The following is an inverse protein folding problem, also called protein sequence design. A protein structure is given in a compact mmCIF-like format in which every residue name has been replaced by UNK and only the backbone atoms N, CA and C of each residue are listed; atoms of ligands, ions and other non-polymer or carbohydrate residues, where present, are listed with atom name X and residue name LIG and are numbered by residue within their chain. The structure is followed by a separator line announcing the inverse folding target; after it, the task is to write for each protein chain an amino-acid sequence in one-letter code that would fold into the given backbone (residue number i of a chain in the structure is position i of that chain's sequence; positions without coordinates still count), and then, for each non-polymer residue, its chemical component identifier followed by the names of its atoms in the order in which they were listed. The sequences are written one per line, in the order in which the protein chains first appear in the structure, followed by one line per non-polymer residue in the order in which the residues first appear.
data_IF_261924850214
#
_entry.id   IF_261924850214
#
_cell.length_a   1.000
_cell.length_b   1.000
_cell.length_c   1.000
_cell.angle_alpha   90.00
_cell.angle_beta   90.00
_cell.angle_gamma   90.00
#
_symmetry.space_group_name_H-M   'P 1'
#
loop_
_entity.id
_entity.type
_entity.pdbx_description
1 polymer ?
#
# COMPACT_ATOMS: atom_id res chain seq x y z
N UNK A 1 11.65 8.59 -16.69
CA UNK A 1 10.23 8.05 -16.92
C UNK A 1 9.33 7.07 -15.79
N UNK A 2 9.91 7.01 -14.81
CA UNK A 2 9.04 6.17 -13.42
C UNK A 2 8.49 7.49 -12.54
N UNK A 3 9.21 8.61 -12.66
CA UNK A 3 8.03 9.72 -11.68
C UNK A 3 6.60 9.86 -12.68
N UNK A 4 6.50 9.65 -13.38
CA UNK A 4 5.14 9.73 -13.86
C UNK A 4 4.16 8.55 -13.39
N UNK A 5 4.79 7.12 -13.42
CA UNK A 5 4.52 6.19 -12.87
C UNK A 5 3.92 6.80 -11.33
N UNK A 6 4.49 7.13 -10.10
CA UNK A 6 4.41 7.38 -9.08
C UNK A 6 3.33 8.43 -8.94
N UNK A 7 3.24 9.86 -9.80
CA UNK A 7 2.47 10.71 -9.97
C UNK A 7 1.18 10.25 -10.19
N UNK A 8 1.06 9.29 -11.35
CA UNK A 8 -0.50 8.60 -12.03
C UNK A 8 -0.79 8.01 -10.72
N UNK A 9 -0.19 7.26 -9.77
CA UNK A 9 -0.64 5.99 -8.79
C UNK A 9 -1.04 6.83 -8.21
N UNK A 10 -0.72 7.97 -7.64
CA UNK A 10 -1.22 8.85 -6.18
C UNK A 10 -2.04 10.05 -7.04
N UNK A 11 -2.30 10.22 -8.00
CA UNK A 11 -3.91 10.77 -8.79
C UNK A 11 -4.87 9.78 -7.97
N UNK A 12 -4.75 8.36 -8.44
CA UNK A 12 -5.92 7.29 -8.39
C UNK A 12 -6.38 7.52 -6.62
N UNK A 13 -5.05 7.33 -5.88
CA UNK A 13 -5.19 7.17 -4.70
C UNK A 13 -5.48 8.32 -3.73
N UNK A 14 -5.51 9.38 -4.60
CA UNK A 14 -6.29 10.58 -3.90
C UNK A 14 -7.29 10.66 -4.34
N UNK A 15 -7.88 9.88 -5.39
CA UNK A 15 -9.22 9.85 -5.75
C UNK A 15 -9.68 9.18 -5.58
N UNK A 16 -9.58 7.93 -4.61
CA UNK A 16 -10.23 6.91 -4.16
C UNK A 16 -10.44 7.47 -2.80
N UNK A 17 -9.28 7.95 -2.22
CA UNK A 17 -9.39 8.22 -0.77
C UNK A 17 -10.31 9.86 -0.51
N UNK A 18 -11.33 9.77 0.18
CA UNK A 18 -12.32 10.79 0.57
C UNK A 18 -11.30 12.17 1.20
N UNK A 19 -11.37 12.83 0.51
CA UNK A 19 -10.61 14.30 0.83
C UNK A 19 -10.62 14.78 2.26
N UNK A 20 -11.89 14.21 3.00
CA UNK A 20 -12.54 14.48 4.15
C UNK A 20 -11.29 13.87 5.22
N UNK A 21 -10.62 12.86 4.59
CA UNK A 21 -9.82 12.11 5.96
C UNK A 21 -8.29 12.47 6.41
N UNK A 22 -8.06 13.32 5.73
CA UNK A 22 -6.81 14.08 5.76
C UNK A 22 -5.66 13.17 5.79
N UNK A 23 -5.57 12.06 5.15
CA UNK A 23 -4.51 11.43 5.06
C UNK A 23 -3.72 11.20 4.01
N UNK A 24 -2.66 11.89 4.81
CA UNK A 24 -1.33 12.51 3.89
C UNK A 24 -0.59 11.46 3.76
N UNK A 25 -0.18 10.59 2.18
CA UNK A 25 0.32 10.03 1.26
C UNK A 25 1.76 10.97 0.94
N UNK A 26 2.82 9.92 2.23
CA UNK A 26 4.59 10.72 1.81
C UNK A 26 4.85 9.47 0.82
N UNK A 27 4.95 10.47 -0.06
CA UNK A 27 5.71 9.66 -1.45
C UNK A 27 7.19 10.52 -1.91
N UNK A 28 7.47 10.81 -0.63
CA UNK A 28 9.30 10.17 -0.95
C UNK A 28 9.59 9.55 -0.09
N UNK A 29 8.99 8.47 0.05
CA UNK A 29 9.43 7.14 0.70
C UNK A 29 10.00 6.56 -0.88
N UNK A 30 11.29 6.14 0.16
CA UNK A 30 12.30 5.44 -1.09
C UNK A 30 11.95 3.83 -1.56
N UNK A 31 10.79 3.37 -0.53
CA UNK A 31 10.60 2.40 -0.65
C UNK A 31 9.36 1.74 -1.97
N UNK A 32 8.54 3.33 -2.12
CA UNK A 32 7.77 3.42 -3.40
C UNK A 32 8.23 4.01 -4.75
N UNK A 33 9.53 4.32 -4.54
CA UNK A 33 10.27 5.11 -5.36
C UNK A 33 10.88 3.29 -6.37
N UNK A 34 11.67 2.21 -5.40
CA UNK A 34 12.07 1.06 -5.98
C UNK A 34 10.74 -0.04 -6.10
N UNK A 35 9.92 0.42 -5.64
CA UNK A 35 8.54 -0.18 -6.57
C UNK A 35 8.07 0.11 -7.96
N UNK A 36 8.20 1.21 -8.14
CA UNK A 36 7.42 2.17 -9.06
C UNK A 36 8.65 1.72 -9.71
N UNK A 37 10.15 1.42 -10.22
CA UNK A 37 10.95 1.00 -10.89
C UNK A 37 10.48 -0.04 -10.80
N UNK A 38 10.51 -1.09 -10.28
CA UNK A 38 10.10 -2.77 -10.11
C UNK A 38 8.92 -3.26 -11.08
N UNK A 39 8.32 -2.27 -10.78
CA UNK A 39 6.90 -2.42 -11.76
C UNK A 39 6.80 -1.83 -13.29
N UNK A 40 7.89 -0.60 -13.19
CA UNK A 40 8.24 -0.48 -14.20
C UNK A 40 8.87 -1.46 -15.27
N UNK A 41 9.41 -1.49 -15.23
CA UNK A 41 10.34 -2.43 -15.93
C UNK A 41 9.42 -3.91 -16.43
N UNK A 42 8.20 -4.00 -15.85
CA UNK A 42 7.72 -5.46 -16.57
C UNK A 42 6.49 -4.84 -17.63
N UNK A 43 6.61 -5.68 -19.16
CA UNK A 43 5.85 -5.24 -19.81
C UNK A 43 4.24 -5.74 -20.24
N UNK A 44 3.58 -4.94 -18.96
CA UNK A 44 2.59 -4.41 -19.46
C UNK A 44 1.87 -3.44 -19.38
N UNK A 45 0.28 -3.45 -19.62
CA UNK A 45 -0.47 -2.17 -19.66
C UNK A 45 -0.22 -0.89 -18.40
N UNK A 46 -0.21 0.20 -19.03
CA UNK A 46 0.01 1.02 -17.86
C UNK A 46 -0.98 1.32 -16.74
N UNK A 47 -2.32 1.08 -17.02
CA UNK A 47 -3.40 1.02 -16.03
C UNK A 47 -2.95 0.36 -15.10
N UNK A 48 -2.70 -1.18 -15.83
CA UNK A 48 -2.26 -2.32 -14.35
C UNK A 48 -1.45 -1.71 -13.47
N UNK A 49 -0.48 -1.28 -14.24
CA UNK A 49 1.10 -0.69 -13.60
C UNK A 49 0.68 0.22 -12.06
N UNK A 50 -0.48 0.84 -12.89
CA UNK A 50 -0.49 2.44 -11.27
C UNK A 50 -1.63 1.70 -10.86
N UNK A 51 -2.50 0.65 -11.18
CA UNK A 51 -3.27 -0.08 -10.09
C UNK A 51 -2.47 -0.81 -8.84
N UNK A 52 -1.29 -1.47 -9.64
CA UNK A 52 -0.44 -2.06 -8.37
C UNK A 52 0.40 -1.33 -7.58
N UNK A 53 0.68 -0.50 -8.64
CA UNK A 53 1.24 0.65 -7.47
C UNK A 53 0.63 1.66 -6.66
N UNK A 54 -0.72 1.89 -6.71
CA UNK A 54 -1.40 2.20 -6.24
C UNK A 54 -2.14 1.75 -4.71
N UNK A 55 -2.25 0.36 -5.09
CA UNK A 55 -2.09 -0.63 -3.94
C UNK A 55 -0.96 -1.05 -3.02
N UNK A 56 0.17 -0.58 -3.52
CA UNK A 56 1.18 -0.72 -2.79
C UNK A 56 1.58 0.20 -1.84
N UNK A 57 1.22 1.80 -2.61
CA UNK A 57 1.02 3.33 -1.64
C UNK A 57 -0.34 3.18 -0.62
N UNK A 58 -1.49 2.56 -0.80
CA UNK A 58 -2.37 2.26 0.18
C UNK A 58 -2.09 1.31 1.38
N UNK A 59 -1.09 0.18 1.19
CA UNK A 59 -0.82 -0.56 2.52
C UNK A 59 0.39 -0.39 2.84
N UNK A 60 1.41 0.80 2.30
CA UNK A 60 2.43 1.13 2.57
C UNK A 60 1.81 2.06 4.07
N UNK A 61 0.80 3.35 3.57
CA UNK A 61 -0.04 4.02 4.32
C UNK A 61 -0.37 3.93 5.67
N UNK A 62 -1.55 2.56 5.40
CA UNK A 62 -1.93 1.94 6.29
C UNK A 62 -1.07 1.03 6.98
N UNK A 63 0.01 0.68 7.50
CA UNK A 63 0.72 0.11 8.52
C UNK A 63 1.40 1.12 8.93
N UNK A 64 1.75 2.30 8.04
CA UNK A 64 2.37 3.34 8.90
C UNK A 64 2.00 4.50 10.02
N UNK A 65 0.36 3.94 9.66
CA UNK A 65 -1.16 4.67 10.59
C UNK A 65 -1.03 3.61 11.53
N UNK A 66 -0.90 2.41 11.80
CA UNK A 66 -0.73 1.61 13.23
C UNK A 66 0.44 1.59 13.54
N UNK A 67 1.99 2.48 13.57
CA UNK A 67 3.05 2.21 14.13
C UNK A 67 3.08 3.84 15.12
N UNK A 68 2.09 4.60 14.97
CA UNK A 68 2.01 6.08 15.56
C UNK A 68 1.03 5.77 17.28
N UNK A 69 0.92 4.40 17.14
CA UNK A 69 -0.30 4.39 18.50
C UNK A 69 0.56 4.59 20.15
N UNK A 70 0.43 5.49 20.41
CA UNK A 70 1.15 6.21 21.94
C UNK A 70 -0.32 5.69 22.60
N UNK A 71 -0.06 4.37 23.99
CA UNK A 71 -1.04 4.53 24.54
C UNK A 71 -1.19 5.93 25.67
N UNK A 72 -2.38 7.00 25.57
CA UNK A 72 -2.58 7.76 26.10
C UNK A 72 -3.62 9.00 25.35
N UNK A 73 -4.06 8.97 24.26
CA UNK A 73 -5.07 9.74 23.30
C UNK A 73 -6.01 8.48 22.93
N UNK A 74 -6.74 8.43 23.30
CA UNK A 74 -7.93 7.35 22.86
C UNK A 74 -8.40 7.57 21.50
N UNK A 75 -8.95 9.04 21.48
CA UNK A 75 -9.48 9.35 19.92
C UNK A 75 -8.48 9.52 19.30
N UNK A 76 -7.06 10.05 18.92
CA UNK A 76 -6.23 9.84 17.77
C UNK A 76 -5.88 8.39 17.55
N UNK A 77 -5.90 7.55 18.43
CA UNK A 77 -5.82 5.58 18.59
C UNK A 77 -6.88 5.07 17.59
N UNK A 78 -8.17 5.65 18.33
CA UNK A 78 -9.44 5.39 17.47
C UNK A 78 -9.71 5.49 16.02
N UNK A 79 -9.10 6.57 15.94
CA UNK A 79 -8.99 7.40 14.32
C UNK A 79 -8.04 6.81 13.74
N UNK A 80 -6.47 6.15 14.19
CA UNK A 80 -5.66 5.73 12.93
C UNK A 80 -5.76 4.40 13.19
N UNK A 81 -6.81 3.52 14.27
CA UNK A 81 -6.90 2.50 13.92
C UNK A 81 -7.88 2.46 12.25
N UNK A 82 -9.55 3.15 12.46
CA UNK A 82 -10.34 3.68 12.11
C UNK A 82 -9.67 3.79 10.18
N UNK A 83 -8.46 4.52 10.16
CA UNK A 83 -7.84 5.02 8.69
C UNK A 83 -7.20 3.89 8.20
N UNK A 84 -6.44 3.30 9.22
CA UNK A 84 -5.60 1.98 8.86
C UNK A 84 -6.39 0.76 8.06
N UNK A 85 -7.98 0.31 8.62
CA UNK A 85 -9.01 -0.39 8.47
C UNK A 85 -10.23 0.22 6.94
N UNK A 86 -10.42 1.64 6.61
CA UNK A 86 -10.58 2.13 5.99
C UNK A 86 -9.46 2.00 4.51
N UNK A 87 -8.36 2.10 4.67
CA UNK A 87 -7.17 2.32 3.88
C UNK A 87 -6.82 0.61 3.36
N UNK A 88 -7.40 0.07 4.24
CA UNK A 88 -7.74 -1.58 3.90
C UNK A 88 -8.70 -1.86 2.72
N UNK A 89 -9.88 -1.64 3.15
CA UNK A 89 -11.15 -1.35 2.53
C UNK A 89 -10.54 -0.74 0.63
N UNK A 90 -9.97 0.45 0.88
CA UNK A 90 -9.40 0.76 -0.26
C UNK A 90 -8.61 -0.02 -1.66
N UNK A 91 -8.02 -0.52 -0.70
CA UNK A 91 -6.89 -1.63 -1.30
C UNK A 91 -8.40 -2.73 -1.97
N UNK A 92 -8.96 -3.35 -1.65
CA UNK A 92 -10.17 -4.26 -2.05
C UNK A 92 -11.14 -4.05 -3.10
N UNK A 93 -11.46 -2.38 -2.74
CA UNK A 93 -12.32 -2.15 -3.71
C UNK A 93 -11.35 -1.57 -5.12
N UNK A 94 -9.85 -0.90 -5.03
CA UNK A 94 -9.32 -1.05 -6.35
C UNK A 94 -9.09 -2.19 -7.03
N UNK A 95 -8.53 -3.28 -6.11
CA UNK A 95 -8.42 -4.38 -6.61
C UNK A 95 -9.59 -5.37 -7.43
N UNK A 96 -10.37 -5.14 -6.82
CA UNK A 96 -11.64 -6.17 -6.96
C UNK A 96 -12.13 -5.19 -8.58
N UNK A 97 -12.41 -3.87 -8.73
CA UNK A 97 -12.57 -2.98 -9.49
C UNK A 97 -11.60 -3.33 -10.95
N UNK A 98 -10.26 -3.35 -10.74
CA UNK A 98 -9.50 -3.65 -12.02
C UNK A 98 -9.13 -4.95 -12.09
N UNK A 99 -10.18 -6.23 -11.62
CA UNK A 99 -9.09 -7.36 -11.62
C UNK A 99 -7.87 -7.79 -11.40
N UNK A 100 -7.67 -7.33 -10.62
CA UNK A 100 -6.53 -7.84 -9.47
C UNK A 100 -6.47 -8.65 -8.43
N UNK A 101 -7.51 -9.89 -8.34
CA UNK A 101 -7.94 -9.89 -7.09
C UNK A 101 -6.66 -10.77 -6.78
N UNK A 102 -5.94 -11.26 -7.07
CA UNK A 102 -4.30 -12.35 -7.03
C UNK A 102 -3.95 -11.39 -6.81
N UNK A 103 -3.32 -10.11 -6.93
CA UNK A 103 -2.81 -9.28 -6.32
C UNK A 103 -3.15 -9.26 -4.48
N UNK A 104 -4.12 -9.29 -3.92
CA UNK A 104 -4.75 -9.67 -2.43
C UNK A 104 -4.77 -10.71 -1.83
N UNK A 105 -4.17 -11.65 -2.49
CA UNK A 105 -3.70 -12.65 -1.58
C UNK A 105 -2.49 -12.30 -1.36
N UNK A 106 -1.26 -12.01 -2.59
CA UNK A 106 -0.31 -11.63 -1.68
C UNK A 106 -0.04 -10.36 -0.93
N UNK A 107 -0.72 -8.98 -0.74
CA UNK A 107 -0.86 -8.05 -0.29
C UNK A 107 -1.53 -8.35 1.39
N UNK A 108 -2.53 -9.24 1.27
CA UNK A 108 -3.89 -9.23 2.20
C UNK A 108 -2.55 -9.82 3.76
N UNK A 109 -1.50 -10.82 3.16
CA UNK A 109 -1.11 -11.63 4.43
C UNK A 109 0.01 -10.38 5.09
N UNK A 110 0.68 -9.54 4.22
CA UNK A 110 1.24 -8.60 4.65
C UNK A 110 0.76 -7.62 5.58
N UNK A 111 -0.20 -6.78 5.18
CA UNK A 111 -0.54 -6.09 6.40
C UNK A 111 -1.55 -6.70 7.74
N UNK A 112 -1.78 -8.13 7.49
CA UNK A 112 -1.93 -8.90 8.69
C UNK A 112 -0.65 -9.03 9.39
N UNK A 113 0.17 -9.00 9.08
CA UNK A 113 1.99 -9.83 9.61
C UNK A 113 1.86 -8.66 10.16
N UNK A 114 2.42 -7.18 9.97
CA UNK A 114 2.27 -6.00 10.22
C UNK A 114 1.89 -5.52 11.16
N UNK A 115 0.32 -5.45 11.35
CA UNK A 115 -0.32 -5.68 12.65
C UNK A 115 0.00 -6.50 13.81
N UNK A 116 0.14 -7.36 13.68
CA UNK A 116 0.48 -8.60 14.65
C UNK A 116 1.99 -7.91 15.16
N UNK A 117 3.20 -8.12 14.18
CA UNK A 117 4.39 -7.53 14.37
C UNK A 117 4.23 -6.08 15.46
N UNK A 118 3.19 -5.08 15.18
CA UNK A 118 3.23 -4.43 16.14
C UNK A 118 2.63 -4.68 17.73
N UNK A 119 1.67 -5.72 17.84
CA UNK A 119 1.51 -6.11 18.86
C UNK A 119 2.05 -6.30 19.78
N UNK A 120 3.55 -7.02 19.09
CA UNK A 120 4.74 -7.34 19.92
C UNK A 120 5.57 -6.55 19.66
N UNK A 121 5.32 -5.05 20.17
CA UNK A 121 6.47 -4.26 19.87
C UNK A 121 7.65 -4.49 18.53
N UNK A 122 7.30 -5.30 18.22
CA UNK A 122 8.45 -5.18 17.28
C UNK A 122 8.47 -4.30 16.36
N UNK A 123 9.91 -3.76 15.89
CA UNK A 123 9.77 -3.44 14.55
C UNK A 123 9.45 -3.84 12.84
N UNK A 124 8.77 -2.98 12.60
CA UNK A 124 7.98 -3.34 11.63
C UNK A 124 9.47 -3.65 10.34
N UNK A 125 10.33 -3.11 10.80
CA UNK A 125 11.33 -2.65 9.37
C UNK A 125 11.65 -4.56 8.74
N UNK A 126 11.14 -4.20 7.39
CA UNK A 126 11.26 -5.37 6.88
C UNK A 126 10.54 -5.32 6.08
N UNK A 127 8.86 -4.40 6.35
CA UNK A 127 7.60 -4.74 5.79
C UNK A 127 7.50 -4.30 4.13
N UNK A 128 8.23 -2.80 4.34
CA UNK A 128 9.04 -2.89 2.61
C UNK A 128 9.60 -3.81 2.25
N UNK A 129 10.31 -4.11 2.38
CA UNK A 129 11.34 -5.18 1.88
C UNK A 129 10.66 -6.64 1.09
N UNK A 130 9.67 -6.82 2.06
CA UNK A 130 8.78 -8.16 2.34
C UNK A 130 7.39 -8.04 0.72
N UNK A 131 6.78 -6.43 1.06
CA UNK A 131 6.16 -5.99 0.28
C UNK A 131 6.98 -5.94 -1.46
N UNK A 132 7.89 -5.73 -1.40
CA UNK A 132 8.75 -5.71 -2.77
C UNK A 132 8.75 -7.52 -3.44
N UNK A 133 9.31 -7.94 -2.52
CA UNK A 133 9.13 -9.16 -2.81
C UNK A 133 8.20 -9.79 -2.98
N UNK A 134 6.94 -9.77 -2.61
CA UNK A 134 5.54 -10.29 -2.50
C UNK A 134 5.37 -9.58 -4.43
N UNK A 135 5.47 -8.64 -4.44
CA UNK A 135 5.28 -7.58 -5.38
C UNK A 135 5.75 -8.24 -6.65
N UNK A 136 7.19 -8.35 -6.96
CA UNK A 136 7.93 -9.00 -7.35
C UNK A 136 7.17 -10.61 -8.03
N UNK A 137 7.05 -11.37 -6.75
CA UNK A 137 6.33 -12.36 -7.17
C UNK A 137 5.18 -12.64 -7.92
N UNK A 138 4.07 -11.67 -7.45
CA UNK A 138 3.53 -11.46 -8.24
C UNK A 138 3.93 -11.24 -9.54
N UNK A 139 4.13 -10.00 -9.68
CA UNK A 139 5.02 -9.83 -11.59
C UNK A 139 5.46 -11.25 -12.15
N UNK A 140 6.03 -11.54 -11.49
CA UNK A 140 6.79 -12.89 -12.00
C UNK A 140 5.94 -13.80 -12.54
N UNK A 141 4.72 -14.17 -11.94
CA UNK A 141 3.86 -15.12 -12.06
C UNK A 141 2.84 -14.78 -13.11
N UNK A 142 2.04 -13.30 -13.44
CA UNK A 142 0.79 -12.81 -13.59
C UNK A 142 1.25 -11.49 -14.66
N UNK A 143 2.57 -11.47 -15.34
CA UNK A 143 3.15 -9.97 -16.13
C UNK A 143 3.56 -10.99 -17.79
N UNK A 144 3.35 -11.92 -17.76
CA UNK A 144 3.65 -12.39 -18.85
C UNK A 144 2.12 -12.18 -20.11
#
# INVERSE_FOLDING_TARGET
MNNNLLQDALNVVNELIHMQLHIELDVKDRALYELAELIGSYRMARSRKITILSCCMLISVGIRKHRKLQLGDNERLARSILDGDYLIGMIYRLAVSRKEQKLLVKLSPIYKRAQLKAIDGSDVKGVAAELKREVKDYLDQYSA
#
